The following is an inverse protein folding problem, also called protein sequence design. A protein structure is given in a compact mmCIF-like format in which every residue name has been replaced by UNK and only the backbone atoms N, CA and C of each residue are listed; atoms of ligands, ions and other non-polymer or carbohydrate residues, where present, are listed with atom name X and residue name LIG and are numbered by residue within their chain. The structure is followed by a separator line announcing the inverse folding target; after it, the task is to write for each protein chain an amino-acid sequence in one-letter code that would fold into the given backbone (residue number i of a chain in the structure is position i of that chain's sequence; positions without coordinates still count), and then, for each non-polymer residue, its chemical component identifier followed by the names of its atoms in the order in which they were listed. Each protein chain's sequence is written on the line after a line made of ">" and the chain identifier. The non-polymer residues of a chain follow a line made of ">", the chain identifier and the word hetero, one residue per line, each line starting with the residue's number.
data_IF_949728904612
#
_entry.id   IF_949728904612
#
_cell.length_a   1.000
_cell.length_b   1.000
_cell.length_c   1.000
_cell.angle_alpha   90.00
_cell.angle_beta   90.00
_cell.angle_gamma   90.00
#
_symmetry.space_group_name_H-M   'P 1'
#
loop_
_entity.id
_entity.type
_entity.pdbx_description
1 polymer ?
#
# COMPACT_ATOMS: atom_id res chain seq x y z
N UNK A 1 -27.79 -17.76 33.71
CA UNK A 1 -26.42 -17.56 33.13
C UNK A 1 -26.17 -16.38 31.78
N UNK A 2 -25.96 -15.53 31.91
CA UNK A 2 -25.90 -14.26 30.85
C UNK A 2 -24.24 -14.18 30.63
N UNK A 3 -23.70 -14.53 29.14
CA UNK A 3 -22.67 -14.25 28.97
C UNK A 3 -22.20 -12.92 28.67
N UNK A 4 -21.44 -12.97 29.54
CA UNK A 4 -20.33 -11.28 28.89
C UNK A 4 -18.92 -11.25 28.16
N UNK A 5 -19.15 -11.93 26.78
CA UNK A 5 -18.48 -11.36 26.43
C UNK A 5 -18.36 -10.15 25.75
N UNK A 6 -17.44 -9.13 25.83
CA UNK A 6 -16.86 -7.85 25.16
C UNK A 6 -16.48 -7.86 23.84
N UNK A 7 -18.09 -7.00 22.82
CA UNK A 7 -17.92 -6.67 21.83
C UNK A 7 -16.40 -6.10 21.31
N UNK A 8 -15.67 -6.76 20.38
CA UNK A 8 -14.47 -6.44 19.50
C UNK A 8 -15.10 -5.18 18.81
N UNK A 9 -14.58 -4.00 19.20
CA UNK A 9 -14.63 -2.73 18.72
C UNK A 9 -13.68 -2.68 17.03
N UNK A 10 -14.99 -2.25 15.60
CA UNK A 10 -14.73 -2.49 14.45
C UNK A 10 -13.50 -1.22 14.09
N UNK A 11 -12.97 -1.52 13.44
CA UNK A 11 -11.44 -0.31 13.32
C UNK A 11 -12.23 0.73 12.32
N UNK A 12 -13.41 0.91 12.29
CA UNK A 12 -13.96 1.72 11.05
C UNK A 12 -14.26 3.17 11.61
N UNK A 13 -14.58 3.39 12.94
CA UNK A 13 -15.46 4.29 13.30
C UNK A 13 -14.47 6.01 14.15
N UNK A 14 -13.34 5.87 13.80
CA UNK A 14 -12.35 6.83 14.24
C UNK A 14 -11.79 8.16 13.38
N UNK A 15 -12.38 8.63 12.63
CA UNK A 15 -12.37 9.55 11.53
C UNK A 15 -13.62 11.00 11.14
N UNK A 16 -13.47 11.41 12.27
CA UNK A 16 -14.55 12.69 11.93
C UNK A 16 -13.87 13.90 13.02
N UNK A 17 -12.58 14.65 12.63
CA UNK A 17 -12.67 15.96 12.37
C UNK A 17 -11.30 16.38 13.34
N UNK A 18 -10.54 17.23 12.32
CA UNK A 18 -9.66 18.15 12.95
C UNK A 18 -8.04 17.96 13.02
N UNK A 19 -7.48 19.09 11.99
CA UNK A 19 -6.41 20.01 12.43
C UNK A 19 -5.87 20.73 11.38
N UNK A 20 -6.31 22.36 10.88
CA UNK A 20 -6.05 23.30 9.91
C UNK A 20 -4.32 23.38 10.50
N UNK A 21 -3.49 23.23 9.18
CA UNK A 21 -2.03 23.65 9.53
C UNK A 21 -2.26 24.31 7.91
N UNK A 22 -2.00 25.63 7.91
CA UNK A 22 -1.98 26.80 7.10
C UNK A 22 -0.61 26.48 6.06
N UNK A 23 -1.00 25.97 5.00
CA UNK A 23 0.08 25.90 3.79
C UNK A 23 -0.18 26.92 2.85
N UNK A 24 0.84 27.45 2.36
CA UNK A 24 0.89 28.47 1.21
C UNK A 24 0.03 28.33 0.12
N UNK A 25 -0.24 29.70 -0.49
CA UNK A 25 -1.55 29.12 -1.72
C UNK A 25 -1.06 28.08 -3.08
N UNK A 26 -1.38 27.43 -3.11
CA UNK A 26 -0.98 26.37 -4.57
C UNK A 26 -2.11 25.44 -3.89
N UNK A 27 -3.34 24.55 -4.75
CA UNK A 27 -3.61 23.04 -4.77
C UNK A 27 -2.75 22.02 -4.82
N UNK A 28 -2.78 21.43 -3.95
CA UNK A 28 -1.70 20.31 -3.88
C UNK A 28 -2.30 19.53 -5.25
N UNK A 29 -0.93 19.16 -6.06
CA UNK A 29 -1.00 18.25 -6.86
C UNK A 29 -1.62 17.19 -6.51
N UNK A 30 -2.60 16.28 -8.29
CA UNK A 30 -3.68 15.53 -8.25
C UNK A 30 -2.41 14.22 -8.08
N UNK A 31 -2.53 13.43 -6.68
CA UNK A 31 -1.12 12.27 -6.06
C UNK A 31 -1.08 11.25 -7.83
N UNK A 32 -2.61 11.53 -8.60
CA UNK A 32 -2.48 10.44 -9.49
C UNK A 32 -1.42 11.22 -10.88
N UNK A 33 -1.22 12.42 -11.16
CA UNK A 33 -0.75 12.79 -12.29
C UNK A 33 0.74 12.58 -11.74
N UNK A 34 1.67 12.82 -10.60
CA UNK A 34 2.67 12.42 -9.98
C UNK A 34 3.19 10.86 -10.68
N UNK A 35 2.20 10.22 -10.40
CA UNK A 35 2.80 8.80 -11.02
C UNK A 35 2.61 8.55 -12.54
N UNK A 36 2.21 9.38 -12.80
CA UNK A 36 1.75 9.45 -14.58
C UNK A 36 3.64 10.09 -15.24
N UNK A 37 3.64 10.90 -14.26
CA UNK A 37 5.07 11.70 -14.88
C UNK A 37 6.18 10.53 -14.38
N UNK A 38 5.91 10.21 -13.25
CA UNK A 38 7.07 9.25 -12.72
C UNK A 38 7.24 7.89 -13.14
N UNK A 39 6.01 7.55 -14.43
CA UNK A 39 6.17 6.28 -15.78
C UNK A 39 5.15 4.96 -14.36
N UNK A 40 4.91 4.94 -13.45
CA UNK A 40 3.91 4.22 -13.01
C UNK A 40 5.15 3.19 -12.15
N UNK A 41 6.28 3.67 -11.86
CA UNK A 41 7.31 2.44 -11.73
C UNK A 41 7.42 1.90 -10.63
N UNK A 42 6.63 1.97 -9.39
CA UNK A 42 5.83 1.26 -8.59
C UNK A 42 5.17 -0.11 -8.78
N UNK A 43 4.49 0.09 -9.85
CA UNK A 43 3.16 -0.86 -10.54
C UNK A 43 4.33 -1.29 -11.96
N UNK A 44 5.31 -1.26 -12.19
CA UNK A 44 5.54 -1.69 -13.42
C UNK A 44 6.66 -3.48 -12.96
N UNK A 45 7.03 -3.39 -11.64
CA UNK A 45 7.84 -4.50 -10.92
C UNK A 45 7.12 -4.53 -9.77
N UNK A 46 5.83 -5.15 -10.20
CA UNK A 46 5.21 -5.27 -8.24
C UNK A 46 4.05 -6.09 -8.50
N UNK A 47 3.99 -7.09 -7.90
CA UNK A 47 2.46 -7.27 -7.24
C UNK A 47 1.77 -6.89 -6.53
N UNK A 48 0.67 -6.28 -5.91
CA UNK A 48 -0.37 -5.82 -5.05
C UNK A 48 -0.33 -6.95 -4.24
N UNK A 49 0.41 -6.41 -3.13
CA UNK A 49 -0.52 -7.87 -1.68
C UNK A 49 -1.63 -6.97 -1.63
N UNK A 50 -2.22 -8.12 -1.12
CA UNK A 50 -3.89 -7.58 -0.29
C UNK A 50 -4.58 -8.57 0.38
N UNK A 51 -5.62 -8.07 1.62
CA UNK A 51 -6.75 -9.34 2.21
C UNK A 51 -7.43 -9.97 1.28
N UNK A 52 -8.43 -10.54 1.83
CA UNK A 52 -9.48 -10.90 1.21
C UNK A 52 -10.82 -10.21 0.72
N UNK A 53 -10.89 -8.80 2.29
CA UNK A 53 -11.60 -8.09 1.82
C UNK A 53 -11.19 -6.87 1.39
N UNK A 54 -10.18 -6.50 0.69
CA UNK A 54 -9.35 -5.69 -0.05
C UNK A 54 -9.68 -5.92 -1.40
N UNK A 55 -9.48 -7.48 -1.72
CA UNK A 55 -10.12 -7.68 -2.84
C UNK A 55 -10.95 -7.56 -3.37
N UNK A 56 -12.42 -8.27 -2.36
CA UNK A 56 -13.68 -8.15 -2.52
C UNK A 56 -13.93 -6.50 -2.85
N UNK A 57 -13.56 -5.65 -1.69
CA UNK A 57 -13.68 -4.30 -2.14
C UNK A 57 -13.26 -3.91 -3.47
N UNK A 58 -12.26 -4.40 -4.29
CA UNK A 58 -11.83 -3.64 -5.78
C UNK A 58 -13.42 -4.64 -6.36
N UNK A 59 -13.50 -5.79 -6.35
CA UNK A 59 -14.44 -6.21 -7.48
C UNK A 59 -15.73 -6.01 -7.14
N UNK A 60 -15.82 -5.73 -5.88
CA UNK A 60 -17.37 -5.18 -5.91
C UNK A 60 -17.72 -3.78 -6.01
N UNK A 61 -16.46 -2.89 -6.32
CA UNK A 61 -15.89 -1.53 -7.03
C UNK A 61 -16.27 -1.62 -8.78
N UNK A 62 -16.47 -2.66 -9.37
CA UNK A 62 -16.54 -3.07 -10.82
C UNK A 62 -15.51 -3.50 -11.15
N UNK A 63 -14.59 -4.03 -10.72
CA UNK A 63 -13.12 -4.03 -11.32
C UNK A 63 -12.73 -5.81 -11.28
N UNK A 64 -12.10 -6.09 -12.39
CA UNK A 64 -11.57 -7.63 -13.06
C UNK A 64 -10.78 -7.95 -11.62
N UNK A 65 -11.07 -9.07 -11.26
CA UNK A 65 -9.78 -9.83 -10.33
C UNK A 65 -8.92 -10.79 -10.77
N UNK A 66 -7.69 -9.95 -10.48
CA UNK A 66 -6.75 -10.35 -10.67
C UNK A 66 -5.26 -10.85 -9.91
N UNK A 67 -6.25 -11.09 -8.47
CA UNK A 67 -5.59 -11.59 -7.76
C UNK A 67 -5.42 -13.55 -7.54
N UNK A 68 -4.09 -13.73 -7.05
CA UNK A 68 -4.07 -15.27 -6.77
C UNK A 68 -4.48 -15.16 -5.67
N UNK A 69 -4.68 -16.43 -4.98
CA UNK A 69 -5.09 -17.05 -4.16
C UNK A 69 -3.65 -17.52 -3.28
N UNK A 70 -3.14 -16.77 -2.42
CA UNK A 70 -1.42 -17.26 -1.96
C UNK A 70 -2.01 -18.13 -0.44
N UNK A 71 -2.90 -17.61 0.57
CA UNK A 71 -3.14 -18.44 1.44
C UNK A 71 -4.40 -17.86 1.41
N UNK A 72 -5.24 -18.08 3.36
CA UNK A 72 -6.93 -18.25 3.37
C UNK A 72 -6.60 -16.27 3.41
N UNK A 73 -5.80 -15.50 3.98
CA UNK A 73 -5.23 -14.13 4.21
C UNK A 73 -4.49 -13.43 2.96
N UNK A 74 -3.93 -14.07 2.79
CA UNK A 74 -3.45 -13.78 1.51
C UNK A 74 -3.45 -13.52 0.13
N UNK A 75 -3.66 -12.58 -0.91
CA UNK A 75 -3.81 -12.32 -2.17
C UNK A 75 -2.82 -11.57 -3.09
N UNK A 76 -2.15 -11.95 -4.33
CA UNK A 76 -1.07 -11.19 -4.50
C UNK A 76 -1.44 -10.83 -6.14
N UNK A 77 -1.60 -9.95 -7.08
CA UNK A 77 -2.06 -9.94 -7.86
C UNK A 77 -1.24 -10.68 -9.01
N UNK A 78 -1.66 -11.51 -9.95
CA UNK A 78 -0.98 -12.02 -10.87
C UNK A 78 0.35 -11.35 -11.72
N UNK A 79 1.68 -11.60 -11.88
CA UNK A 79 2.49 -11.10 -12.77
C UNK A 79 2.66 -11.12 -14.42
N UNK A 80 2.26 -10.30 -14.51
CA UNK A 80 2.38 -10.29 -16.50
C UNK A 80 3.95 -10.47 -16.87
N UNK A 81 4.10 -11.13 -17.86
CA UNK A 81 5.34 -11.28 -18.51
C UNK A 81 6.42 -10.24 -18.30
N UNK A 82 5.97 -8.91 -18.43
CA UNK A 82 7.25 -7.96 -18.26
C UNK A 82 7.37 -7.98 -16.55
N UNK A 83 6.31 -8.55 -15.61
CA UNK A 83 6.01 -7.86 -13.98
C UNK A 83 5.33 -6.99 -13.25
N UNK A 84 4.63 -6.22 -14.72
CA UNK A 84 3.96 -4.95 -14.63
C UNK A 84 2.58 -5.66 -13.60
N UNK A 85 2.12 -4.53 -12.42
CA UNK A 85 0.86 -4.60 -12.48
C UNK A 85 -0.21 -5.04 -13.42
N UNK A 86 -1.19 -6.33 -13.17
CA UNK A 86 -2.94 -6.14 -13.75
C UNK A 86 -3.52 -4.67 -13.98
N UNK A 87 -3.32 -4.05 -12.99
CA UNK A 87 -4.00 -2.86 -12.47
C UNK A 87 -3.73 -1.47 -13.31
N UNK A 88 -2.03 -1.49 -14.23
CA UNK A 88 -1.61 -0.61 -14.72
C UNK A 88 -2.24 -0.26 -15.74
N UNK A 89 -2.52 0.77 -16.57
CA UNK A 89 -3.16 1.49 -17.97
C UNK A 89 -2.84 2.87 -17.68
N UNK A 90 -1.62 3.14 -19.02
CA UNK A 90 -1.55 4.54 -19.12
C UNK A 90 -0.27 5.07 -18.22
N UNK A 91 0.06 4.52 -17.46
CA UNK A 91 0.95 4.90 -16.15
C UNK A 91 0.61 5.50 -15.11
N UNK A 92 -0.78 4.74 -15.11
CA UNK A 92 -1.83 5.19 -13.79
C UNK A 92 -2.22 3.70 -13.66
N UNK A 93 -2.61 3.72 -12.19
CA UNK A 93 -3.30 2.64 -11.67
C UNK A 93 -5.23 2.88 -11.53
N UNK A 94 -5.43 1.64 -12.45
CA UNK A 94 -7.11 2.04 -13.05
C UNK A 94 -7.75 1.81 -11.44
N UNK A 95 -6.92 1.03 -10.96
CA UNK A 95 -7.90 0.96 -9.36
C UNK A 95 -8.16 2.10 -8.02
N UNK A 96 -6.84 3.54 -8.77
CA UNK A 96 -6.55 4.34 -7.71
C UNK A 96 -7.21 4.39 -6.31
N UNK A 97 -8.78 4.67 -6.47
CA UNK A 97 -9.65 4.92 -4.91
C UNK A 97 -9.79 3.46 -4.30
N UNK A 98 -9.47 2.25 -4.50
CA UNK A 98 -9.97 1.12 -3.73
C UNK A 98 -8.73 0.52 -3.83
N UNK A 99 -7.68 0.96 -3.76
CA UNK A 99 -5.86 0.50 -3.88
C UNK A 99 -5.99 -0.35 -2.50
N UNK A 100 -5.31 -1.48 -2.59
CA UNK A 100 -5.12 -2.24 -1.54
C UNK A 100 -4.30 -1.43 -0.33
N UNK A 101 -4.20 -1.82 1.03
CA UNK A 101 -3.26 -0.85 2.14
C UNK A 101 -2.10 -0.39 1.61
N UNK A 102 -1.02 -1.52 1.20
CA UNK A 102 0.33 -1.69 0.89
C UNK A 102 0.56 -0.57 -0.53
N UNK A 103 -0.68 -0.45 -1.42
CA UNK A 103 -0.42 0.47 -2.36
C UNK A 103 -1.16 1.72 -2.25
N UNK A 104 -1.91 1.75 -1.14
CA UNK A 104 -2.29 3.36 -0.91
C UNK A 104 -1.00 3.82 0.25
N UNK A 105 -0.34 3.28 0.98
CA UNK A 105 0.46 3.44 1.67
C UNK A 105 1.93 3.98 0.94
N UNK A 106 2.06 3.12 -0.29
CA UNK A 106 3.11 4.27 -0.88
C UNK A 106 3.52 5.17 -0.92
N UNK A 107 4.59 6.14 -0.61
CA UNK A 107 5.79 5.49 -0.35
C UNK A 107 6.24 5.34 0.80
N UNK A 108 4.92 5.10 1.65
CA UNK A 108 6.05 3.89 2.92
C UNK A 108 5.59 2.52 2.84
N UNK A 109 6.62 1.96 2.47
CA UNK A 109 6.52 0.70 2.73
C UNK A 109 7.14 -0.46 3.73
N UNK A 110 6.69 -1.67 3.79
CA UNK A 110 6.93 -2.42 4.66
C UNK A 110 7.79 -3.62 4.03
N UNK A 111 9.05 -3.99 4.54
CA UNK A 111 9.98 -5.07 3.91
C UNK A 111 9.35 -6.32 4.90
N UNK A 112 10.27 -7.53 4.23
CA UNK A 112 9.79 -9.11 5.07
C UNK A 112 10.43 -8.91 6.01
N UNK A 113 11.32 -8.48 6.17
CA UNK A 113 11.63 -8.04 7.69
C UNK A 113 10.65 -7.27 8.92
N UNK A 114 9.22 -7.04 8.06
CA UNK A 114 8.42 -6.24 9.10
C UNK A 114 8.69 -4.70 9.36
N UNK A 115 10.05 -4.24 9.27
CA UNK A 115 10.35 -2.87 9.32
C UNK A 115 9.89 -2.07 7.81
N UNK A 116 9.45 -0.60 8.30
CA UNK A 116 9.08 0.08 7.52
C UNK A 116 9.59 0.88 7.32
N UNK A 117 10.06 1.48 5.85
CA UNK A 117 10.74 2.52 5.43
C UNK A 117 10.00 3.07 4.58
N UNK A 118 10.91 4.88 3.88
CA UNK A 118 10.09 5.85 3.05
C UNK A 118 11.04 5.99 2.07
N UNK A 119 10.36 5.48 0.77
CA UNK A 119 10.78 5.46 -0.37
C UNK A 119 11.04 7.00 -0.48
N UNK A 120 12.38 7.36 -1.44
CA UNK A 120 12.46 8.84 -1.89
C UNK A 120 11.56 8.75 -3.52
N UNK A 121 10.17 8.63 -3.60
CA UNK A 121 9.61 8.57 -4.63
C UNK A 121 9.58 9.92 -4.55
N UNK A 122 8.78 10.37 -5.95
CA UNK A 122 8.42 12.10 -6.70
C UNK A 122 6.86 12.03 -5.58
N UNK A 123 6.22 11.35 -5.25
CA UNK A 123 5.36 11.27 -4.75
C UNK A 123 5.51 11.60 -2.46
N UNK A 124 6.92 11.45 -2.07
CA UNK A 124 7.07 11.77 -1.16
C UNK A 124 7.12 13.26 0.04
N UNK A 125 6.94 13.90 -0.91
CA UNK A 125 7.20 15.45 -0.71
C UNK A 125 5.53 16.07 -0.76
N UNK A 126 4.85 15.51 -1.13
CA UNK A 126 3.23 15.58 -1.17
C UNK A 126 2.41 14.96 0.26
N UNK A 127 2.99 14.39 0.44
CA UNK A 127 2.16 13.16 1.28
C UNK A 127 2.66 14.35 2.98
N UNK A 128 1.37 14.41 3.16
CA UNK A 128 0.83 15.21 4.86
C UNK A 128 1.58 14.25 5.96
N UNK A 129 2.45 14.86 6.75
CA UNK A 129 3.08 13.91 8.13
C UNK A 129 2.42 12.98 8.69
N UNK A 130 1.03 13.93 9.07
CA UNK A 130 0.28 13.34 9.56
C UNK A 130 -0.51 11.81 8.76
N UNK A 131 -0.27 11.69 7.71
CA UNK A 131 -0.85 10.45 6.97
C UNK A 131 0.08 9.73 6.71
N UNK A 132 1.42 10.14 6.25
CA UNK A 132 2.45 9.22 6.54
C UNK A 132 2.74 8.46 7.72
N UNK A 133 2.23 9.30 9.09
CA UNK A 133 2.28 8.20 10.64
C UNK A 133 1.17 6.92 10.74
N UNK A 134 -0.02 8.10 9.98
CA UNK A 134 -1.44 6.67 9.84
C UNK A 134 -0.54 5.43 8.72
N UNK A 135 -0.28 5.57 7.70
CA UNK A 135 0.15 4.42 6.82
C UNK A 135 1.31 3.64 8.12
N UNK A 136 2.73 3.97 8.76
CA UNK A 136 3.53 3.65 9.35
C UNK A 136 2.72 3.27 10.65
N UNK A 137 1.67 3.24 11.38
CA UNK A 137 1.06 2.25 12.02
C UNK A 137 0.22 1.51 11.11
N UNK A 138 -0.65 1.68 10.62
CA UNK A 138 -1.79 0.29 9.78
C UNK A 138 -0.23 -0.66 9.23
N UNK A 139 0.84 0.03 8.66
CA UNK A 139 1.31 -1.57 8.18
C UNK A 139 2.57 -2.29 9.62
N UNK A 140 2.67 -1.05 10.54
CA UNK A 140 3.46 -2.01 11.75
C UNK A 140 2.15 -2.69 12.73
N UNK A 141 0.51 -2.69 12.52
CA UNK A 141 -0.45 -3.20 13.15
C UNK A 141 -0.73 -5.07 12.13
N UNK A 142 -0.06 -4.79 10.82
CA UNK A 142 -0.12 -6.06 10.04
C UNK A 142 0.17 -6.96 10.70
N UNK A 143 -0.58 -8.21 10.70
CA UNK A 143 -0.06 -8.87 11.19
C UNK A 143 0.94 -10.17 10.94
N UNK A 144 1.98 -10.53 11.69
CA UNK A 144 3.45 -11.05 11.68
C UNK A 144 2.95 -12.84 10.21
N UNK A 145 2.46 -13.15 10.45
CA UNK A 145 1.79 -14.31 9.58
C UNK A 145 1.41 -13.49 8.30
N UNK A 146 0.78 -12.70 7.56
CA UNK A 146 0.30 -11.94 6.35
C UNK A 146 1.94 -11.56 6.04
N UNK A 147 2.26 -10.76 6.51
CA UNK A 147 3.89 -10.62 6.12
C UNK A 147 4.66 -11.76 5.40
N UNK A 148 5.23 -12.69 6.14
CA UNK A 148 5.83 -13.94 6.16
C UNK A 148 5.29 -14.32 5.08
N UNK A 149 4.19 -15.04 4.89
CA UNK A 149 3.35 -15.62 3.91
C UNK A 149 3.45 -14.73 2.38
N UNK A 150 3.56 -13.50 2.07
CA UNK A 150 3.76 -12.45 1.04
C UNK A 150 4.54 -12.77 0.45
N UNK A 151 5.83 -12.83 1.76
CA UNK A 151 7.36 -12.68 1.50
C UNK A 151 8.04 -13.67 0.70
N UNK A 152 7.33 -15.23 1.38
CA UNK A 152 7.83 -16.62 1.10
C UNK A 152 6.99 -16.47 -0.50
N UNK A 153 5.89 -15.78 -0.81
CA UNK A 153 5.82 -15.58 -2.16
C UNK A 153 6.75 -14.57 -3.32
N UNK A 154 6.34 -13.62 -2.18
CA UNK A 154 7.20 -12.22 -3.58
C UNK A 154 8.70 -12.87 -3.47
N UNK A 155 9.67 -14.27 -2.98
CA UNK A 155 10.80 -14.80 -2.93
C UNK A 155 10.91 -14.72 -4.55
N UNK A 156 9.93 -15.38 -4.71
CA UNK A 156 10.17 -16.23 -6.93
C UNK A 156 10.36 -15.25 -7.65
N UNK A 157 9.78 -13.91 -7.05
CA UNK A 157 9.98 -12.57 -7.59
C UNK A 157 10.69 -11.07 -7.72
N UNK A 158 12.07 -12.05 -6.71
CA UNK A 158 12.92 -10.50 -5.92
C UNK A 158 13.73 -9.94 -6.79
N UNK A 159 14.55 -10.16 -7.84
CA UNK A 159 14.89 -9.90 -8.90
C UNK A 159 13.92 -8.89 -9.45
N UNK A 160 12.76 -8.73 -9.35
CA UNK A 160 12.35 -7.56 -10.08
C UNK A 160 11.58 -6.65 -8.82
N UNK A 161 11.59 -6.91 -7.76
CA UNK A 161 11.11 -6.28 -6.24
C UNK A 161 12.51 -5.44 -6.04
N UNK A 162 13.91 -6.07 -6.36
CA UNK A 162 14.99 -5.74 -6.32
C UNK A 162 15.27 -4.42 -7.26
N UNK A 163 14.37 -4.54 -8.73
CA UNK A 163 14.56 -3.20 -9.70
C UNK A 163 13.95 -2.39 -9.14
N UNK A 164 12.43 -2.58 -9.07
CA UNK A 164 11.66 -1.70 -7.95
C UNK A 164 11.78 -0.95 -6.75
N UNK A 165 12.96 -1.54 -5.97
CA UNK A 165 13.49 -0.70 -5.07
C UNK A 165 14.38 -0.31 -5.24
N UNK A 166 15.53 -0.37 -5.73
CA UNK A 166 16.45 0.22 -6.67
C UNK A 166 16.26 2.05 -7.35
N UNK A 167 15.33 1.93 -7.78
CA UNK A 167 15.14 3.04 -8.57
C UNK A 167 14.78 4.28 -7.62
N UNK A 168 14.58 4.18 -6.24
CA UNK A 168 14.40 5.25 -5.06
C UNK A 168 15.71 5.02 -4.00
N UNK A 169 16.18 5.76 -3.32
CA UNK A 169 16.81 5.49 -2.45
C UNK A 169 15.81 5.44 -1.09
N UNK A 170 16.18 4.35 -0.60
CA UNK A 170 15.28 4.28 1.20
C UNK A 170 15.86 4.84 2.01
N UNK A 171 15.04 5.32 2.62
CA UNK A 171 15.29 5.80 4.21
C UNK A 171 14.59 4.48 5.13
N UNK A 172 15.24 4.27 6.18
CA UNK A 172 14.29 3.39 7.52
C UNK A 172 13.58 4.76 8.60
N UNK A 173 12.32 5.00 8.39
CA UNK A 173 11.72 5.70 9.21
C UNK A 173 11.45 5.48 10.63
N UNK A 174 12.46 5.79 11.43
CA UNK A 174 11.82 5.74 12.88
C UNK A 174 10.72 6.11 13.40
N UNK A 175 10.38 4.75 14.15
CA UNK A 175 8.85 5.05 14.65
C UNK A 175 8.07 6.36 15.19
N UNK A 176 9.68 6.73 16.24
CA UNK A 176 9.31 8.14 17.07
C UNK A 176 9.80 9.34 16.43
N UNK A 177 10.14 9.76 14.80
CA UNK A 177 10.31 10.69 13.96
C UNK A 177 9.44 11.45 13.34
N UNK A 178 8.32 10.64 12.98
CA UNK A 178 7.77 10.89 12.66
C UNK A 178 6.15 11.44 13.21
#
# INVERSE_FOLDING_TARGET
>A
MVDLSPRRKTLHDSFRRSSAHSHVGGTPPDTRSICVECGAHCCRYGGAVATKEEVRAIVNAGYPDYFDIISEDVRITSWYENGDCPYLHDNACSIYEVRPLRCRAYPILQIATGEVFLSLCPLSPFLPHSEMRGYVRLLMQCPRSFVDEAARHLQFHAQALDKKLSRFKMRQVPWREI
#
